data_IF_410582780617
#
_entry.id   IF_410582780617
#
_cell.length_a   1.000
_cell.length_b   1.000
_cell.length_c   1.000
_cell.angle_alpha   90.00
_cell.angle_beta   90.00
_cell.angle_gamma   90.00
#
_symmetry.space_group_name_H-M   'P 1'
#
loop_
_entity.id
_entity.type
_entity.pdbx_description
1 polymer ?
#
# COMPACT_ATOMS: atom_id res chain seq x y z
N UNK A 1 -5.14 -25.33 13.49
CA UNK A 1 -5.55 -24.76 11.72
C UNK A 1 -4.52 -25.54 10.93
N UNK A 2 -3.23 -25.56 11.27
CA UNK A 2 -2.23 -26.65 10.55
C UNK A 2 -2.46 -27.64 10.38
N UNK A 3 -2.99 -28.41 11.22
CA UNK A 3 -3.76 -29.82 10.86
C UNK A 3 -4.86 -30.18 10.16
N UNK A 4 -5.93 -29.20 10.21
CA UNK A 4 -6.71 -29.06 9.74
C UNK A 4 -6.28 -28.85 8.03
N UNK A 5 -5.58 -27.94 7.68
CA UNK A 5 -4.93 -27.64 6.11
C UNK A 5 -4.77 -28.86 5.71
N UNK A 6 -3.60 -29.51 6.65
CA UNK A 6 -2.72 -30.85 5.97
C UNK A 6 -3.98 -31.82 5.93
N UNK A 7 -4.97 -32.21 6.32
CA UNK A 7 -5.36 -32.97 6.19
C UNK A 7 -6.97 -33.22 5.18
N UNK A 8 -7.18 -31.72 5.05
CA UNK A 8 -7.91 -31.66 3.96
C UNK A 8 -7.56 -31.03 2.77
N UNK A 9 -6.32 -31.00 2.60
CA UNK A 9 -5.28 -30.37 1.65
C UNK A 9 -5.79 -28.89 0.79
N UNK A 10 -5.86 -28.40 2.09
CA UNK A 10 -6.51 -26.76 1.38
C UNK A 10 -5.76 -26.04 2.08
N UNK A 11 -5.30 -24.56 1.58
CA UNK A 11 -4.45 -23.57 1.90
C UNK A 11 -5.76 -23.00 2.96
N UNK A 12 -4.98 -22.42 3.70
CA UNK A 12 -6.20 -21.11 4.58
C UNK A 12 -5.09 -20.22 5.33
N UNK A 13 -5.67 -19.48 4.98
CA UNK A 13 -5.38 -17.54 5.33
C UNK A 13 -6.21 -17.48 6.93
N UNK A 14 -5.49 -17.55 8.07
CA UNK A 14 -5.52 -17.43 9.35
C UNK A 14 -5.76 -15.62 9.96
N UNK A 15 -6.32 -15.27 10.67
CA UNK A 15 -6.70 -13.93 10.87
C UNK A 15 -6.60 -14.01 12.33
N UNK A 16 -5.72 -13.03 13.20
CA UNK A 16 -5.28 -13.43 14.59
C UNK A 16 -4.58 -12.51 14.80
N UNK A 17 -4.99 -11.70 16.32
CA UNK A 17 -4.36 -10.94 17.16
C UNK A 17 -3.09 -11.27 17.19
N UNK A 18 -2.20 -11.00 16.82
CA UNK A 18 -0.42 -10.99 17.08
C UNK A 18 0.17 -9.91 17.93
N UNK A 19 1.06 -10.35 18.94
CA UNK A 19 1.92 -9.69 19.68
C UNK A 19 2.86 -10.24 19.60
N UNK A 20 3.78 -9.05 18.78
CA UNK A 20 5.40 -9.11 18.85
C UNK A 20 6.15 -8.24 20.05
N UNK A 21 6.64 -8.86 20.81
CA UNK A 21 7.24 -8.34 22.25
C UNK A 21 6.02 -7.40 22.85
N UNK A 22 6.18 -6.05 23.13
CA UNK A 22 5.31 -4.70 23.39
C UNK A 22 4.69 -4.28 22.22
N UNK A 23 4.46 -4.80 20.78
CA UNK A 23 4.12 -4.47 19.81
C UNK A 23 2.76 -5.47 19.18
N UNK A 24 1.62 -4.48 18.74
CA UNK A 24 0.71 -5.48 18.47
C UNK A 24 -0.05 -5.07 17.43
N UNK A 25 -0.47 -6.07 16.70
CA UNK A 25 -0.55 -6.17 15.35
C UNK A 25 -1.93 -7.22 15.08
N UNK A 26 -2.54 -6.50 14.15
CA UNK A 26 -3.11 -7.17 13.21
C UNK A 26 -3.00 -8.13 12.71
N UNK A 27 -3.20 -9.28 12.33
CA UNK A 27 -1.87 -10.25 11.53
C UNK A 27 -2.98 -11.49 10.97
N UNK A 28 -2.59 -11.38 9.97
CA UNK A 28 -2.79 -13.18 9.21
C UNK A 28 -1.98 -13.99 8.20
N UNK A 29 -1.98 -15.00 8.96
CA UNK A 29 -0.46 -16.25 8.73
C UNK A 29 -1.26 -16.96 7.67
N UNK A 30 -0.67 -17.68 6.62
CA UNK A 30 -1.27 -18.24 5.32
C UNK A 30 -0.20 -19.59 5.65
N UNK A 31 -1.13 -20.39 6.09
CA UNK A 31 -1.08 -22.50 6.11
C UNK A 31 -1.29 -22.51 4.61
N UNK A 32 -0.22 -23.42 4.08
CA UNK A 32 -0.61 -24.53 2.46
C UNK A 32 -1.26 -25.89 3.09
N UNK A 33 -1.70 -26.37 1.63
CA UNK A 33 -2.04 -27.17 1.89
C UNK A 33 -1.69 -28.80 2.56
N UNK A 34 0.06 -28.59 2.62
CA UNK A 34 0.46 -29.56 3.55
C UNK A 34 0.89 -29.41 5.17
N UNK A 35 0.40 -28.22 5.11
CA UNK A 35 0.53 -27.50 6.80
C UNK A 35 1.28 -26.64 7.14
N UNK A 36 2.12 -26.65 6.52
CA UNK A 36 3.01 -25.48 6.39
C UNK A 36 2.63 -24.32 6.69
N UNK A 37 3.61 -23.00 7.59
CA UNK A 37 3.32 -21.64 7.52
C UNK A 37 4.19 -21.15 5.84
N UNK A 38 3.04 -20.51 5.07
CA UNK A 38 4.20 -19.84 4.08
C UNK A 38 4.88 -18.55 4.76
N UNK A 39 4.17 -17.33 5.67
CA UNK A 39 4.06 -16.89 5.73
C UNK A 39 3.40 -15.75 6.65
N UNK A 40 3.31 -14.36 7.31
CA UNK A 40 2.51 -13.88 7.98
C UNK A 40 2.45 -12.49 6.94
N UNK A 41 0.96 -11.82 6.91
CA UNK A 41 1.12 -9.91 6.55
C UNK A 41 0.46 -9.53 7.85
N UNK A 42 0.69 -8.05 7.80
CA UNK A 42 0.05 -7.27 9.11
C UNK A 42 -0.39 -6.11 8.35
N UNK A 43 -1.92 -6.36 8.99
CA UNK A 43 -2.74 -5.07 8.37
C UNK A 43 -2.32 -3.60 7.89
N UNK A 44 -2.20 -2.92 7.04
CA UNK A 44 -1.16 -2.22 6.93
C UNK A 44 -2.01 -1.03 7.01
N UNK A 45 -3.55 -0.58 6.32
CA UNK A 45 -4.47 0.55 6.68
C UNK A 45 -5.21 -0.07 7.77
N UNK A 46 -5.09 0.59 9.55
CA UNK A 46 -5.58 0.53 10.58
C UNK A 46 -6.51 1.76 11.04
N UNK A 47 -7.85 1.10 10.77
CA UNK A 47 -9.34 1.83 10.61
C UNK A 47 -9.17 2.98 12.09
N UNK A 48 -9.84 4.22 11.76
CA UNK A 48 -10.10 4.92 13.33
C UNK A 48 -11.44 5.23 13.23
N UNK A 49 -12.33 5.62 14.29
CA UNK A 49 -13.57 5.50 14.40
C UNK A 49 -15.06 4.49 15.61
N UNK A 50 -15.45 5.81 15.66
CA UNK A 50 -16.31 4.79 16.81
C UNK A 50 -17.24 3.30 16.59
N UNK A 51 -17.17 2.47 16.93
CA UNK A 51 -17.18 1.16 16.15
C UNK A 51 -16.09 0.80 16.28
N UNK A 52 -15.53 1.10 15.64
CA UNK A 52 -14.01 0.60 14.82
C UNK A 52 -12.59 1.06 15.13
N UNK A 53 -12.45 1.40 16.30
CA UNK A 53 -11.05 1.68 17.43
C UNK A 53 -9.66 1.09 16.99
N UNK A 54 -9.60 0.83 15.97
CA UNK A 54 -8.46 -0.50 15.73
C UNK A 54 -7.29 0.10 16.20
N UNK A 55 -6.52 1.65 15.73
CA UNK A 55 -5.77 2.52 15.84
C UNK A 55 -5.22 2.36 17.62
N UNK A 56 -6.24 2.51 18.37
CA UNK A 56 -5.89 2.09 19.76
C UNK A 56 -5.20 0.82 20.20
N UNK A 57 -5.25 -0.58 19.37
CA UNK A 57 -4.70 -1.71 19.73
C UNK A 57 -3.26 -2.23 18.51
N UNK A 58 -3.80 -1.85 17.47
CA UNK A 58 -2.48 -2.15 16.36
C UNK A 58 -1.83 -0.90 16.05
N UNK A 59 -0.30 -1.62 15.79
CA UNK A 59 0.47 -0.83 15.21
C UNK A 59 0.26 -1.20 13.76
N UNK A 60 0.45 -0.10 12.60
CA UNK A 60 0.78 -0.12 11.36
C UNK A 60 1.39 -1.28 11.03
N UNK A 61 1.21 -2.16 10.38
CA UNK A 61 1.89 -3.52 9.88
C UNK A 61 3.01 -3.39 9.12
N UNK A 62 4.59 -3.96 9.10
CA UNK A 62 5.53 -3.67 8.30
C UNK A 62 5.64 -4.27 7.83
N UNK A 63 4.89 -5.25 7.31
CA UNK A 63 4.96 -6.44 6.58
C UNK A 63 5.70 -6.23 4.95
N UNK A 64 5.00 -5.01 4.27
CA UNK A 64 4.53 -4.85 3.34
C UNK A 64 3.42 -5.64 2.91
N UNK A 65 3.00 -5.12 1.48
CA UNK A 65 1.76 -6.28 1.02
C UNK A 65 2.07 -7.18 0.67
N UNK A 66 1.70 -8.60 0.49
CA UNK A 66 2.68 -9.95 0.25
C UNK A 66 0.98 -10.74 -0.37
N UNK A 67 2.01 -11.63 -0.89
CA UNK A 67 1.57 -12.77 -1.50
C UNK A 67 2.40 -14.12 -1.34
N UNK A 68 1.46 -15.60 -1.47
CA UNK A 68 2.09 -16.41 -0.84
C UNK A 68 1.74 -17.43 -1.93
N UNK A 69 2.63 -17.70 -2.92
CA UNK A 69 2.53 -19.03 -3.44
C UNK A 69 2.29 -20.28 -2.56
N UNK A 70 1.32 -21.20 -2.94
CA UNK A 70 0.82 -22.79 -2.73
C UNK A 70 2.16 -23.22 -3.01
N UNK A 71 3.02 -24.27 -2.64
CA UNK A 71 4.15 -24.87 -2.70
C UNK A 71 3.45 -26.65 -3.33
N UNK A 72 1.86 -26.80 -3.09
CA UNK A 72 1.55 -28.25 -3.50
C UNK A 72 0.54 -27.83 -4.72
N UNK A 73 -0.08 -26.43 -4.92
CA UNK A 73 -0.71 -26.16 -6.02
C UNK A 73 -0.39 -25.30 -7.41
N UNK A 74 0.58 -24.27 -6.72
CA UNK A 74 1.71 -23.36 -7.61
C UNK A 74 0.53 -22.30 -8.00
N UNK A 75 -0.48 -21.84 -7.21
CA UNK A 75 -1.28 -20.59 -7.28
C UNK A 75 -0.92 -20.01 -6.15
N UNK A 76 -0.77 -18.50 -6.76
CA UNK A 76 -0.27 -17.38 -5.83
C UNK A 76 -1.58 -16.57 -4.94
N UNK A 77 -1.78 -16.15 -3.78
CA UNK A 77 -3.00 -15.59 -3.08
C UNK A 77 -2.16 -14.49 -2.77
N UNK A 78 -3.25 -13.35 -3.12
CA UNK A 78 -2.83 -12.12 -2.40
C UNK A 78 -3.90 -11.79 -1.45
N UNK A 79 -3.44 -11.57 0.23
CA UNK A 79 -4.32 -11.49 1.21
C UNK A 79 -3.60 -10.36 2.05
N UNK A 80 -4.94 -9.36 2.24
CA UNK A 80 -4.90 -8.28 3.10
C UNK A 80 -5.91 -8.15 4.02
N UNK A 81 -6.25 -6.94 4.54
CA UNK A 81 -6.93 -7.45 5.91
C UNK A 81 -7.94 -6.19 6.41
N UNK A 82 -9.56 -6.43 5.90
CA UNK A 82 -10.79 -5.24 6.14
C UNK A 82 -10.05 -4.23 5.27
N UNK A 83 -9.60 -3.46 6.25
CA UNK A 83 -10.07 -1.82 5.46
C UNK A 83 -9.17 -1.58 4.62
N UNK A 84 -7.98 -2.67 4.91
CA UNK A 84 -7.27 -2.26 3.39
C UNK A 84 -7.80 -2.85 1.91
N UNK A 85 -8.91 -3.40 2.05
CA UNK A 85 -9.87 -3.59 1.01
C UNK A 85 -10.78 -2.30 0.05
N UNK A 86 -10.44 -1.06 1.06
CA UNK A 86 -10.90 -0.14 0.13
C UNK A 86 -10.02 0.43 -0.29
N UNK A 87 -8.64 0.19 -0.36
CA UNK A 87 -7.36 0.76 -1.19
C UNK A 87 -7.01 0.07 -1.81
N UNK A 88 -7.12 0.87 -3.98
CA UNK A 88 -6.96 0.31 -4.65
C UNK A 88 -5.13 0.25 -4.48
N UNK A 89 -4.63 0.46 -3.87
CA UNK A 89 -2.98 0.33 -4.13
C UNK A 89 -2.46 -1.09 -3.59
N UNK A 90 -3.53 -1.32 -2.27
CA UNK A 90 -3.01 -2.69 -1.98
C UNK A 90 -3.14 -3.93 -2.90
N UNK A 91 -4.52 -4.02 -3.78
CA UNK A 91 -4.96 -4.66 -4.51
C UNK A 91 -4.02 -4.37 -5.69
N UNK A 92 -3.49 -3.50 -6.06
CA UNK A 92 -2.43 -3.58 -7.07
C UNK A 92 -1.10 -4.18 -6.73
N UNK A 93 -0.66 -3.40 -5.68
CA UNK A 93 0.74 -4.10 -4.82
C UNK A 93 0.69 -5.58 -4.60
N UNK A 94 -0.50 -6.76 -4.66
CA UNK A 94 -0.55 -7.71 -4.91
C UNK A 94 -0.90 -8.64 -5.79
N UNK A 95 -1.13 -7.87 -6.96
CA UNK A 95 -1.72 -8.12 -8.60
C UNK A 95 0.05 -7.82 -9.02
N UNK A 96 0.89 -6.94 -8.86
CA UNK A 96 2.07 -6.98 -9.46
C UNK A 96 2.63 -7.65 -9.01
N UNK A 97 2.95 -8.55 -7.94
CA UNK A 97 3.54 -9.57 -7.23
C UNK A 97 3.03 -11.01 -8.03
N UNK A 98 2.65 -11.12 -8.58
CA UNK A 98 1.50 -12.03 -9.32
C UNK A 98 0.27 -12.56 -8.66
N UNK A 99 -0.13 -12.01 -7.55
CA UNK A 99 -1.38 -12.79 -7.51
C UNK A 99 -2.43 -13.16 -8.33
N UNK A 100 -3.10 -14.31 -7.88
CA UNK A 100 -4.18 -14.99 -9.00
C UNK A 100 -5.73 -14.90 -8.58
N UNK A 101 -5.73 -14.82 -6.88
CA UNK A 101 -6.89 -14.36 -6.08
C UNK A 101 -6.74 -13.22 -4.96
N UNK A 102 -7.10 -12.37 -4.94
CA UNK A 102 -7.29 -11.20 -3.75
C UNK A 102 -8.12 -12.09 -2.40
N UNK A 103 -7.54 -11.95 -1.29
CA UNK A 103 -8.27 -12.35 -0.38
C UNK A 103 -8.43 -11.40 0.65
N UNK A 104 -10.01 -11.04 1.60
CA UNK A 104 -10.30 -10.05 2.40
C UNK A 104 -11.02 -10.46 3.41
N UNK A 105 -10.03 -11.28 4.63
CA UNK A 105 -11.01 -11.00 5.68
C UNK A 105 -11.23 -9.71 6.73
N UNK A 106 -13.24 -9.91 6.61
CA UNK A 106 -13.22 -8.77 7.09
C UNK A 106 -14.59 -8.55 8.29
N UNK A 107 -14.26 -7.56 8.88
CA UNK A 107 -15.56 -7.69 10.30
C UNK A 107 -15.81 -6.11 9.90
N UNK A 108 -17.10 -6.19 8.93
CA UNK A 108 -17.63 -4.54 8.71
C UNK A 108 -19.28 -5.00 9.05
N UNK A 109 -20.08 -3.40 9.52
CA UNK A 109 -21.40 -3.67 9.90
C UNK A 109 -21.58 -2.46 10.16
N UNK A 110 -22.77 -1.86 10.85
CA UNK A 110 -23.54 -0.57 11.44
C UNK A 110 -22.47 0.09 11.98
N UNK A 111 -22.43 1.56 11.62
CA UNK A 111 -22.00 2.50 12.18
C UNK A 111 -22.53 3.10 13.98
N UNK A 112 -21.87 2.58 15.03
CA UNK A 112 -22.64 3.15 15.84
C UNK A 112 -23.54 4.55 16.51
N UNK A 113 -22.65 5.50 16.00
CA UNK A 113 -22.08 6.95 16.01
C UNK A 113 -23.84 7.45 14.93
N UNK A 114 -24.33 6.36 13.92
CA UNK A 114 -24.56 6.83 13.01
C UNK A 114 -25.60 5.86 12.06
N UNK A 115 -26.85 5.23 12.84
CA UNK A 115 -27.00 4.36 12.21
C UNK A 115 -27.27 4.31 10.54
N UNK A 116 -27.86 5.25 9.66
CA UNK A 116 -28.06 6.10 9.13
C UNK A 116 -27.48 4.87 7.88
N UNK A 117 -26.01 5.11 8.29
CA UNK A 117 -25.08 4.62 6.97
C UNK A 117 -25.41 3.15 7.09
N UNK A 118 -25.12 2.67 5.22
CA UNK A 118 -25.21 1.71 5.08
C UNK A 118 -23.96 1.61 4.14
N UNK A 119 -23.02 1.21 4.33
CA UNK A 119 -21.66 0.42 3.87
C UNK A 119 -21.64 -0.57 2.79
N UNK A 120 -22.64 -1.04 2.07
CA UNK A 120 -22.64 -2.59 2.19
C UNK A 120 -22.19 -2.57 0.58
N UNK A 121 -22.58 -1.34 -0.05
CA UNK A 121 -23.31 -1.13 -1.76
C UNK A 121 -21.64 -0.66 -1.78
N UNK A 122 -20.98 0.02 -0.72
CA UNK A 122 -20.12 0.95 -1.22
C UNK A 122 -18.96 -0.19 -1.09
N UNK A 123 -19.03 -1.03 -0.26
CA UNK A 123 -18.01 -2.16 0.32
C UNK A 123 -17.65 -2.63 -1.04
N UNK A 124 -18.93 -3.42 -1.39
CA UNK A 124 -18.12 -4.49 -2.51
C UNK A 124 -18.38 -3.80 -3.74
N UNK A 125 -18.91 -2.68 -4.33
CA UNK A 125 -18.03 -1.33 -5.63
C UNK A 125 -16.59 -1.35 -5.75
N UNK A 126 -16.26 -1.12 -4.73
CA UNK A 126 -14.33 -1.16 -4.45
C UNK A 126 -13.59 -1.98 -4.20
N UNK A 127 -14.11 -3.05 -4.18
CA UNK A 127 -13.54 -4.62 -4.57
C UNK A 127 -13.86 -5.09 -5.50
N UNK A 128 -14.93 -4.97 -6.36
CA UNK A 128 -15.28 -5.18 -7.77
C UNK A 128 -14.64 -4.37 -8.45
N UNK A 129 -13.85 -3.30 -8.36
CA UNK A 129 -12.90 -2.39 -9.06
C UNK A 129 -11.56 -2.74 -9.57
N UNK A 130 -11.23 -3.17 -7.90
CA UNK A 130 -9.96 -3.92 -7.65
C UNK A 130 -9.91 -5.10 -8.59
N UNK A 131 -10.75 -6.58 -8.63
CA UNK A 131 -10.98 -7.03 -9.12
C UNK A 131 -10.62 -6.51 -10.97
N UNK A 132 -11.83 -5.70 -11.27
CA UNK A 132 -11.58 -5.58 -12.62
C UNK A 132 -10.05 -4.54 -13.25
N UNK A 133 -9.67 -4.08 -12.22
CA UNK A 133 -8.66 -2.67 -12.84
C UNK A 133 -7.37 -3.83 -12.46
N UNK A 134 -7.65 -5.38 -11.96
CA UNK A 134 -6.19 -6.07 -11.98
C UNK A 134 -6.02 -7.23 -12.79
N UNK A 135 -7.59 -7.21 -13.19
CA UNK A 135 -8.29 -9.14 -13.95
C UNK A 135 -7.85 -9.82 -13.46
N UNK A 136 -8.09 -10.23 -12.19
CA UNK A 136 -8.10 -10.77 -10.76
C UNK A 136 -9.32 -11.23 -9.81
N UNK A 137 -9.98 -12.35 -9.73
CA UNK A 137 -10.77 -12.44 -8.69
C UNK A 137 -10.76 -12.08 -7.61
N UNK A 138 -11.64 -11.79 -6.93
CA UNK A 138 -11.70 -11.09 -5.40
C UNK A 138 -12.71 -11.82 -4.57
N UNK A 139 -11.88 -12.09 -3.49
CA UNK A 139 -12.93 -13.28 -2.51
C UNK A 139 -13.14 -12.35 -0.89
N UNK A 140 -14.12 -12.00 -0.84
CA UNK A 140 -14.27 -10.97 0.53
C UNK A 140 -14.90 -11.69 1.42
N UNK A 141 -14.91 -12.32 2.94
CA UNK A 141 -15.19 -12.90 3.98
C UNK A 141 -15.63 -12.23 5.07
N UNK A 142 -17.12 -11.65 5.45
CA UNK A 142 -17.33 -11.23 6.45
C UNK A 142 -17.95 -11.86 7.33
N UNK A 143 -17.77 -10.90 8.73
CA UNK A 143 -18.46 -11.38 10.03
C UNK A 143 -20.33 -11.39 9.48
N UNK A 144 -21.00 -11.78 10.26
CA UNK A 144 -22.50 -11.97 10.75
C UNK A 144 -22.77 -11.76 12.29
N UNK A 145 -23.94 -11.02 11.98
CA UNK A 145 -24.86 -10.76 13.31
C UNK A 145 -24.46 -9.74 14.72
N UNK A 146 -25.06 -9.46 15.44
CA UNK A 146 -24.79 -8.44 16.41
C UNK A 146 -24.35 -8.98 17.45
N UNK A 147 -22.93 -7.58 17.41
CA UNK A 147 -22.25 -7.69 19.39
C UNK A 147 -22.33 -6.73 19.73
N UNK A 148 -22.38 -6.42 20.94
CA UNK A 148 -22.43 -5.36 22.03
C UNK A 148 -21.38 -5.54 22.95
N UNK A 149 -20.52 -4.12 22.74
CA UNK A 149 -19.47 -4.10 23.08
C UNK A 149 -20.09 -3.35 24.29
N UNK A 150 -19.10 -3.50 25.79
CA UNK A 150 -19.21 -3.18 27.14
C UNK A 150 -17.54 -2.22 27.23
N UNK A 151 -17.90 -1.46 27.50
CA UNK A 151 -16.68 -0.17 28.02
C UNK A 151 -17.02 -0.14 29.27
N UNK A 152 -16.41 0.18 30.09
CA UNK A 152 -16.23 0.54 31.58
C UNK A 152 -15.61 2.42 31.40
N UNK A 153 -16.66 3.74 31.51
CA UNK A 153 -16.40 4.47 31.32
C UNK A 153 -16.29 4.94 32.80
N UNK A 154 -15.13 4.78 33.18
CA UNK A 154 -14.70 5.74 34.27
C UNK A 154 -14.23 7.24 34.37
N UNK A 155 -15.81 7.63 34.89
CA UNK A 155 -15.81 9.17 34.59
C UNK A 155 -14.74 9.92 36.03
N UNK A 156 -13.44 9.79 35.86
CA UNK A 156 -12.37 10.29 36.52
C UNK A 156 -12.27 12.42 36.66
N UNK A 157 -12.88 12.58 35.78
CA UNK A 157 -13.24 14.03 35.74
C UNK A 157 -14.16 14.77 36.56
N UNK A 158 -14.22 14.16 38.03
CA UNK A 158 -14.58 15.10 38.47
C UNK A 158 -14.01 15.58 39.82
N UNK A 159 -12.97 16.57 39.75
CA UNK A 159 -13.02 17.40 40.42
C UNK A 159 -13.87 17.73 41.81
N UNK A 160 -15.24 17.46 42.13
CA UNK A 160 -15.96 17.81 43.10
C UNK A 160 -15.56 16.95 44.17
N UNK A 161 -15.60 16.96 45.23
CA UNK A 161 -15.33 15.98 46.31
C UNK A 161 -17.24 15.40 46.73
N UNK A 162 -17.85 14.68 45.89
CA UNK A 162 -18.99 14.17 46.83
C UNK A 162 -19.06 12.94 46.47
N UNK A 163 -18.72 12.16 47.60
CA UNK A 163 -17.93 10.43 47.65
C UNK A 163 -19.46 9.32 47.19
N UNK A 164 -20.50 9.86 46.88
CA UNK A 164 -21.77 9.28 47.51
C UNK A 164 -22.13 8.56 45.90
N UNK A 165 -21.95 8.35 44.60
CA UNK A 165 -22.94 8.15 43.13
C UNK A 165 -21.92 7.97 42.32
N UNK A 166 -20.51 6.85 42.72
CA UNK A 166 -20.01 6.35 41.13
C UNK A 166 -20.54 5.25 41.36
N UNK A 167 -21.28 5.07 40.68
CA UNK A 167 -21.61 3.19 40.06
C UNK A 167 -21.17 4.06 38.42
N UNK A 168 -20.54 2.92 38.09
CA UNK A 168 -19.67 3.02 36.72
C UNK A 168 -21.22 2.87 35.58
N UNK A 169 -21.00 3.73 34.53
CA UNK A 169 -21.99 3.81 33.21
C UNK A 169 -21.38 2.94 32.67
N UNK A 170 -22.06 1.74 32.40
CA UNK A 170 -21.81 0.63 31.29
C UNK A 170 -22.12 1.64 30.00
N UNK A 171 -20.69 2.32 29.16
CA UNK A 171 -21.59 2.69 27.93
C UNK A 171 -21.40 1.14 26.65
N UNK A 172 -23.24 0.60 26.13
CA UNK A 172 -22.73 -0.28 25.48
C UNK A 172 -23.51 -0.24 23.62
N UNK A 173 -21.53 -0.10 23.30
CA UNK A 173 -22.01 0.24 21.48
C UNK A 173 -22.41 -1.41 21.08
N UNK A 174 -23.53 -1.36 20.22
CA UNK A 174 -24.12 -2.31 19.28
C UNK A 174 -23.66 -2.28 17.72
N UNK A 175 -23.11 -3.18 17.83
CA UNK A 175 -22.15 -3.51 16.01
C UNK A 175 -23.52 -4.45 15.56
N UNK A 176 -24.02 -4.37 14.16
CA UNK A 176 -25.16 -5.51 13.46
C UNK A 176 -23.80 -5.82 12.11
N UNK A 177 -23.32 -6.91 12.08
CA UNK A 177 -22.15 -7.11 10.95
C UNK A 177 -23.38 -7.42 9.79
N UNK A 178 -23.42 -7.12 9.23
CA UNK A 178 -23.99 -7.67 7.45
C UNK A 178 -23.54 -8.47 7.08
N UNK A 179 -22.40 -9.39 6.90
CA UNK A 179 -22.51 -10.29 6.10
C UNK A 179 -22.29 -9.75 4.40
N UNK A 180 -23.16 -10.56 4.09
CA UNK A 180 -22.88 -10.11 2.63
C UNK A 180 -21.09 -10.22 2.22
N UNK A 181 -20.78 -11.40 2.37
CA UNK A 181 -19.79 -12.42 1.69
C UNK A 181 -19.63 -12.60 0.66
N UNK A 182 -18.90 -11.99 -0.41
CA UNK A 182 -19.15 -12.32 -2.25
C UNK A 182 -17.49 -12.94 -2.58
N UNK A 183 -17.91 -13.62 -4.01
CA UNK A 183 -16.79 -13.44 -4.60
C UNK A 183 -17.01 -13.09 -6.23
N UNK A 184 -16.08 -12.27 -6.66
CA UNK A 184 -15.85 -11.94 -7.73
C UNK A 184 -14.96 -12.91 -9.03
N UNK A 185 -15.69 -12.66 -10.01
CA UNK A 185 -14.80 -13.06 -11.05
C UNK A 185 -13.47 -12.13 -11.46
N UNK A 186 -13.27 -12.25 -12.67
CA UNK A 186 -11.72 -11.61 -13.27
C UNK A 186 -12.35 -10.12 -13.37
N UNK A 187 -13.52 -9.49 -13.91
CA UNK A 187 -13.82 -8.92 -14.27
C UNK A 187 -14.70 -7.58 -13.39
N UNK A 188 -14.80 -8.70 -12.15
CA UNK A 188 -15.37 -7.56 -10.85
C UNK A 188 -17.24 -7.80 -10.76
N UNK A 189 -17.16 -8.87 -11.54
CA UNK A 189 -19.02 -9.09 -11.70
C UNK A 189 -19.07 -10.45 -10.40
N UNK A 190 -19.91 -9.82 -9.24
CA UNK A 190 -20.42 -10.69 -8.22
C UNK A 190 -20.98 -12.03 -8.96
N UNK A 191 -20.09 -13.23 -8.65
CA UNK A 191 -20.60 -14.72 -9.11
C UNK A 191 -21.19 -15.69 -7.84
N UNK A 192 -20.99 -15.09 -6.81
CA UNK A 192 -21.46 -15.41 -5.78
C UNK A 192 -21.40 -14.61 -4.41
N UNK A 193 -22.68 -14.68 -4.06
CA UNK A 193 -23.10 -13.61 -2.62
C UNK A 193 -24.01 -14.29 -1.83
N UNK A 194 -23.29 -14.14 -0.18
CA UNK A 194 -24.05 -14.24 0.60
C UNK A 194 -25.18 -13.33 0.73
N UNK A 195 -26.37 -14.06 0.77
CA UNK A 195 -28.01 -12.67 0.68
C UNK A 195 -28.15 -12.88 2.41
N UNK A 196 -27.93 -11.66 2.69
CA UNK A 196 -28.43 -11.62 4.29
C UNK A 196 -29.63 -10.95 4.02
N UNK A 197 -31.05 -11.50 4.79
CA UNK A 197 -32.49 -11.23 4.57
C UNK A 197 -32.65 -9.63 4.81
N UNK A 198 -33.42 -8.85 4.20
CA UNK A 198 -33.29 -7.73 4.13
C UNK A 198 -33.78 -6.90 5.40
N UNK A 199 -33.60 -5.39 5.60
CA UNK A 199 -33.49 -5.20 6.80
C UNK A 199 -34.87 -4.90 7.47
N UNK A 200 -35.69 -4.79 6.40
CA UNK A 200 -37.23 -5.04 6.68
C UNK A 200 -37.57 -6.29 7.94
N UNK A 201 -37.28 -7.29 7.12
CA UNK A 201 -37.75 -8.36 7.76
C UNK A 201 -36.98 -8.22 9.42
N UNK A 202 -35.34 -7.63 9.74
CA UNK A 202 -35.28 -7.45 10.84
C UNK A 202 -35.98 -6.38 11.65
N UNK A 203 -36.18 -5.32 11.25
CA UNK A 203 -37.53 -4.42 12.15
C UNK A 203 -38.31 -4.85 12.23
N UNK A 204 -39.18 -5.77 11.67
CA UNK A 204 -40.27 -6.12 11.88
C UNK A 204 -40.62 -7.94 13.22
N UNK A 205 -39.09 -8.30 13.52
CA UNK A 205 -38.93 -9.28 14.58
C UNK A 205 -38.44 -8.98 15.55
N UNK A 206 -37.64 -7.34 15.56
CA UNK A 206 -37.79 -6.71 17.52
C UNK A 206 -38.64 -5.88 18.15
N UNK A 207 -39.65 -6.31 17.40
CA UNK A 207 -41.12 -5.39 17.80
C UNK A 207 -41.77 -7.07 18.22
N UNK A 208 -41.70 -8.14 18.08
CA UNK A 208 -42.26 -9.37 18.50
C UNK A 208 -41.36 -10.56 19.39
N UNK A 209 -39.71 -9.69 19.49
CA UNK A 209 -38.69 -10.60 20.60
C UNK A 209 -39.05 -9.99 21.50
N UNK A 210 -40.07 -9.78 22.88
CA UNK A 210 -40.22 -9.83 23.68
C UNK A 210 -40.99 -11.21 24.39
N UNK A 211 -40.90 -11.78 24.06
CA UNK A 211 -41.96 -12.92 24.81
C UNK A 211 -41.27 -14.37 24.52
N UNK A 212 -40.37 -14.66 23.70
CA UNK A 212 -39.89 -15.94 23.75
C UNK A 212 -38.19 -16.23 23.69
N UNK A 213 -38.07 -15.95 24.63
CA UNK A 213 -36.39 -16.80 25.02
C UNK A 213 -36.52 -18.30 24.90
N UNK A 214 -36.52 -18.59 24.15
CA UNK A 214 -35.72 -20.02 24.15
C UNK A 214 -35.62 -20.77 22.90
N UNK A 215 -35.01 -21.42 22.48
CA UNK A 215 -34.73 -22.57 21.60
C UNK A 215 -34.90 -22.24 19.56
N UNK A 216 -34.05 -21.64 19.07
CA UNK A 216 -33.29 -21.81 18.01
C UNK A 216 -31.71 -20.44 17.91
N UNK A 217 -29.98 -20.93 18.44
CA UNK A 217 -29.67 -19.45 17.08
C UNK A 217 -29.14 -20.81 16.34
N UNK A 218 -30.05 -20.34 15.44
CA UNK A 218 -29.89 -20.97 13.92
C UNK A 218 -28.82 -20.38 13.39
N UNK A 219 -28.01 -20.44 13.75
CA UNK A 219 -26.30 -20.48 13.61
C UNK A 219 -26.33 -20.21 11.44
N UNK A 220 -26.53 -19.09 11.12
CA UNK A 220 -26.86 -18.62 9.62
C UNK A 220 -25.39 -18.53 9.41
N UNK A 221 -24.64 -20.39 9.27
CA UNK A 221 -23.58 -20.69 8.62
C UNK A 221 -23.40 -20.57 7.31
N UNK A 222 -23.11 -19.60 6.31
CA UNK A 222 -23.12 -19.59 5.34
C UNK A 222 -21.57 -20.24 4.30
N UNK A 223 -21.62 -21.29 3.39
CA UNK A 223 -20.22 -21.26 2.92
C UNK A 223 -20.80 -21.05 1.64
N UNK A 224 -20.07 -20.16 0.68
CA UNK A 224 -20.13 -19.90 -0.80
C UNK A 224 -18.84 -20.65 -1.48
N UNK A 225 -18.82 -21.26 -2.64
CA UNK A 225 -17.39 -21.27 -3.06
C UNK A 225 -18.03 -21.57 -5.01
N UNK A 226 -16.66 -20.77 -5.37
CA UNK A 226 -16.60 -20.66 -6.93
C UNK A 226 -15.39 -21.41 -7.26
N UNK A 227 -15.15 -21.77 -8.58
CA UNK A 227 -14.27 -22.14 -9.30
C UNK A 227 -13.09 -20.93 -10.29
N UNK A 228 -12.16 -20.95 -9.99
CA UNK A 228 -11.22 -20.10 -10.50
C UNK A 228 -10.13 -20.57 -11.32
N UNK A 229 -10.12 -20.46 -12.83
CA UNK A 229 -9.29 -20.65 -13.41
C UNK A 229 -7.65 -19.41 -13.98
N UNK A 230 -6.72 -19.52 -12.78
CA UNK A 230 -5.84 -18.88 -12.66
C UNK A 230 -5.12 -18.76 -13.97
N UNK A 231 -4.72 -19.92 -14.84
CA UNK A 231 -4.28 -19.64 -16.16
C UNK A 231 -4.72 -19.11 -17.25
N UNK A 232 -6.07 -18.78 -17.20
CA UNK A 232 -6.99 -17.84 -17.97
C UNK A 232 -7.00 -16.51 -17.53
N UNK A 233 -7.39 -16.85 -16.24
CA UNK A 233 -6.85 -15.05 -16.26
C UNK A 233 -5.70 -14.79 -16.21
N UNK A 234 -4.61 -15.01 -15.92
CA UNK A 234 -3.60 -14.85 -16.35
C UNK A 234 -3.12 -14.23 -17.55
N UNK A 235 -3.72 -15.19 -18.75
CA UNK A 235 -3.85 -14.81 -20.27
C UNK A 235 -4.54 -14.03 -20.59
N UNK A 236 -6.36 -13.67 -20.40
CA UNK A 236 -6.62 -12.61 -20.00
C UNK A 236 -6.13 -11.15 -19.61
N UNK A 237 -5.46 -11.10 -18.29
CA UNK A 237 -4.68 -9.95 -18.06
C UNK A 237 -3.83 -9.62 -19.22
N UNK A 238 -2.82 -10.82 -19.33
CA UNK A 238 -1.32 -10.19 -20.57
C UNK A 238 -3.00 -9.47 -21.47
N UNK A 239 -3.50 -10.16 -22.02
CA UNK A 239 -4.15 -9.53 -23.82
C UNK A 239 -5.09 -8.39 -23.27
N UNK A 240 -5.36 -8.17 -22.38
CA UNK A 240 -5.67 -6.76 -22.19
C UNK A 240 -4.87 -5.62 -21.76
N UNK A 241 -3.71 -5.72 -21.84
CA UNK A 241 -2.73 -4.68 -21.66
C UNK A 241 -2.49 -3.83 -20.52
N UNK A 242 -3.70 -3.87 -19.45
CA UNK A 242 -3.74 -2.97 -18.04
C UNK A 242 -2.12 -2.71 -17.30
N UNK A 243 -1.60 -3.96 -17.45
CA UNK A 243 0.01 -4.14 -17.06
C UNK A 243 0.75 -2.97 -17.81
N UNK A 244 0.96 -3.84 -18.91
CA UNK A 244 1.76 -3.05 -19.78
C UNK A 244 1.77 -1.58 -20.04
N UNK A 245 0.78 -1.40 -19.73
CA UNK A 245 0.02 0.21 -20.49
C UNK A 245 0.11 1.22 -19.07
N UNK A 246 0.74 0.94 -18.09
CA UNK A 246 1.16 1.59 -16.94
C UNK A 246 2.24 2.32 -16.65
N UNK A 247 1.87 3.47 -16.21
CA UNK A 247 3.01 5.01 -16.23
C UNK A 247 3.79 4.79 -14.96
N UNK A 248 4.11 4.13 -14.15
CA UNK A 248 4.77 4.00 -12.88
C UNK A 248 5.78 5.54 -12.68
N UNK A 249 6.04 6.20 -13.69
CA UNK A 249 7.09 7.38 -13.44
C UNK A 249 6.12 8.39 -13.24
N UNK A 250 4.61 8.36 -13.61
CA UNK A 250 3.61 9.32 -13.30
C UNK A 250 2.94 9.10 -11.80
N UNK A 251 3.35 8.04 -11.26
CA UNK A 251 2.51 7.51 -10.45
C UNK A 251 3.15 8.35 -8.48
N UNK A 252 4.22 9.09 -8.90
CA UNK A 252 5.33 9.51 -8.05
C UNK A 252 4.33 10.37 -6.73
N UNK A 253 3.52 10.90 -7.12
CA UNK A 253 2.03 11.23 -6.42
C UNK A 253 1.56 10.81 -5.51
N UNK A 254 1.09 9.67 -5.23
CA UNK A 254 0.64 8.70 -5.00
C UNK A 254 1.75 8.32 -3.54
N UNK A 255 2.74 8.54 -3.40
CA UNK A 255 3.74 8.36 -2.41
C UNK A 255 3.19 9.48 -1.16
N UNK A 256 2.70 10.27 -1.51
CA UNK A 256 2.08 12.01 -0.76
C UNK A 256 0.73 11.76 0.14
N UNK A 257 0.91 12.22 1.11
CA UNK A 257 -0.33 12.47 1.57
C UNK A 257 -1.59 13.09 1.30
N UNK A 258 -1.02 14.31 0.48
CA UNK A 258 -1.77 15.48 0.41
C UNK A 258 -2.11 16.12 -0.53
N UNK A 259 -1.27 14.84 -1.65
CA UNK A 259 -1.21 15.36 -3.32
C UNK A 259 -0.20 16.67 -3.35
N UNK A 260 0.82 16.98 -2.67
CA UNK A 260 1.30 18.06 -2.79
C UNK A 260 3.26 17.12 -2.93
N UNK A 261 3.40 17.55 -4.31
CA UNK A 261 4.57 17.21 -4.43
C UNK A 261 5.61 18.07 -3.97
N UNK A 262 6.45 17.54 -2.78
CA UNK A 262 7.38 18.49 -2.40
C UNK A 262 8.49 18.71 -3.96
N UNK A 263 7.75 18.26 -5.13
CA UNK A 263 8.70 18.83 -6.40
C UNK A 263 7.45 19.58 -6.98
N UNK A 264 7.66 20.75 -7.05
CA UNK A 264 8.13 22.12 -8.19
C UNK A 264 7.34 21.86 -9.33
N UNK A 265 6.58 22.30 -9.47
CA UNK A 265 5.30 22.24 -10.92
C UNK A 265 6.61 22.48 -11.84
N UNK A 266 6.36 21.34 -12.86
CA UNK A 266 6.53 21.64 -14.10
C UNK A 266 5.85 22.36 -15.17
N UNK A 267 5.92 23.54 -15.17
CA UNK A 267 5.48 24.44 -16.15
C UNK A 267 5.22 24.22 -17.42
N UNK A 268 3.68 24.26 -17.75
CA UNK A 268 3.18 23.82 -18.89
C UNK A 268 3.98 24.31 -20.03
N UNK A 269 4.48 23.36 -21.44
CA UNK A 269 5.32 24.42 -22.20
C UNK A 269 4.63 25.36 -22.70
N UNK A 270 4.82 26.38 -22.79
CA UNK A 270 4.14 27.27 -23.49
C UNK A 270 5.22 28.08 -24.58
N UNK A 271 4.52 26.94 -25.51
CA UNK A 271 4.84 27.36 -26.97
C UNK A 271 4.25 28.86 -27.10
N UNK A 272 5.09 30.26 -27.35
CA UNK A 272 4.98 31.35 -27.45
C UNK A 272 6.36 32.16 -27.45
N UNK A 273 6.64 33.06 -28.24
CA UNK A 273 7.19 34.22 -27.94
C UNK A 273 8.92 33.80 -28.05
N UNK A 274 9.79 33.50 -29.44
CA UNK A 274 10.28 34.50 -30.17
C UNK A 274 9.88 35.88 -30.55
N UNK A 275 10.83 36.95 -29.63
CA UNK A 275 11.08 38.28 -30.00
C UNK A 275 12.02 39.35 -29.08
N UNK A 276 13.18 39.52 -29.85
CA UNK A 276 13.96 40.11 -28.65
C UNK A 276 13.39 41.63 -28.41
N UNK A 277 13.77 41.89 -27.07
CA UNK A 277 13.94 43.79 -26.66
C UNK A 277 14.93 43.49 -25.98
N UNK A 278 16.05 44.10 -25.73
CA UNK A 278 16.88 44.69 -24.78
C UNK A 278 16.12 45.53 -23.95
N UNK A 279 16.26 45.39 -22.50
CA UNK A 279 15.98 46.56 -22.03
C UNK A 279 15.28 46.32 -20.17
N UNK A 280 16.60 46.53 -19.04
CA UNK A 280 16.32 46.87 -17.98
C UNK A 280 15.35 46.77 -17.15
N UNK A 281 15.50 45.72 -16.45
CA UNK A 281 14.89 45.14 -14.84
C UNK A 281 15.57 46.16 -13.86
N UNK A 282 14.85 46.86 -13.53
CA UNK A 282 14.61 47.94 -11.81
C UNK A 282 15.65 46.66 -11.23
N UNK A 283 16.14 47.20 -10.47
CA UNK A 283 16.88 46.92 -8.71
C UNK A 283 15.61 46.97 -7.64
N UNK A 284 14.82 45.93 -7.65
CA UNK A 284 14.43 45.99 -6.23
C UNK A 284 13.69 44.56 -5.78
N UNK A 285 14.18 43.63 -5.78
CA UNK A 285 13.95 42.25 -5.15
C UNK A 285 15.01 41.60 -4.36
N UNK A 286 14.76 41.15 -3.30
CA UNK A 286 16.10 40.62 -2.16
C UNK A 286 16.13 39.07 -2.76
N UNK A 287 17.22 38.56 -3.63
CA UNK A 287 17.37 37.34 -3.80
C UNK A 287 16.69 36.27 -3.08
N UNK A 288 16.06 35.43 -3.81
CA UNK A 288 16.12 33.78 -3.26
C UNK A 288 17.14 33.47 -4.14
N UNK A 289 18.27 33.25 -4.12
CA UNK A 289 19.10 32.22 -4.80
C UNK A 289 18.32 30.88 -4.23
N UNK A 290 18.08 30.35 -5.13
CA UNK A 290 17.39 28.46 -5.06
C UNK A 290 18.93 28.43 -4.87
N UNK A 291 19.05 27.79 -3.43
CA UNK A 291 19.92 26.65 -3.13
C UNK A 291 19.55 25.33 -4.18
N UNK A 292 20.12 24.75 -4.51
CA UNK A 292 19.79 23.34 -4.87
C UNK A 292 20.78 22.75 -3.85
N UNK A 293 19.38 21.73 -3.41
CA UNK A 293 20.58 20.62 -2.00
C UNK A 293 21.30 20.10 -2.95
N UNK A 294 22.42 19.90 -2.27
CA UNK A 294 24.07 19.35 -2.83
C UNK A 294 23.55 18.01 -3.29
N UNK A 295 23.66 17.71 -4.65
CA UNK A 295 23.85 16.38 -4.91
C UNK A 295 24.32 15.29 -4.56
N UNK A 296 25.22 15.77 -3.30
CA UNK A 296 25.86 14.96 -2.73
C UNK A 296 25.73 15.12 -1.20
N UNK A 297 25.30 14.12 -0.41
CA UNK A 297 24.92 13.60 1.02
C UNK A 297 26.19 14.46 1.86
N UNK A 298 26.15 15.56 2.75
CA UNK A 298 27.01 16.59 3.43
C UNK A 298 28.05 15.45 4.23
N UNK A 299 26.62 14.33 4.83
CA UNK A 299 27.37 14.01 5.80
C UNK A 299 28.62 12.46 5.44
N UNK A 300 28.47 12.27 4.17
CA UNK A 300 29.33 11.36 4.61
C UNK A 300 29.89 11.16 2.60
N UNK A 301 29.31 12.25 1.76
CA UNK A 301 29.79 12.43 0.43
C UNK A 301 29.46 11.53 -0.74
N UNK A 302 28.27 11.06 -0.56
CA UNK A 302 27.70 9.77 -1.53
C UNK A 302 26.86 10.99 -2.28
N UNK A 303 26.64 10.04 -3.24
CA UNK A 303 25.30 11.13 -4.37
C UNK A 303 24.00 10.38 -3.78
N UNK A 304 23.12 11.42 -3.49
CA UNK A 304 21.62 10.78 -2.90
C UNK A 304 21.04 9.58 -3.94
N UNK A 305 21.18 8.60 -3.76
CA UNK A 305 20.50 7.66 -4.27
C UNK A 305 18.61 7.93 -4.17
N UNK A 306 18.39 7.88 -4.98
CA UNK A 306 16.94 8.49 -5.34
C UNK A 306 16.50 8.76 -7.29
N UNK A 307 17.04 8.99 -7.76
CA UNK A 307 17.29 9.49 -9.29
C UNK A 307 18.48 8.60 -10.05
N UNK A 308 17.99 7.77 -11.08
CA UNK A 308 18.80 7.09 -11.72
C UNK A 308 19.13 7.89 -12.54
N UNK A 309 20.47 8.32 -13.10
CA UNK A 309 21.14 8.59 -14.29
C UNK A 309 21.09 10.21 -14.66
N UNK A 310 21.70 10.95 -13.09
CA UNK A 310 21.98 12.13 -14.22
C UNK A 310 23.33 12.90 -13.92
N UNK A 311 24.51 11.90 -13.18
CA UNK A 311 25.44 12.10 -12.70
C UNK A 311 26.73 11.10 -13.40
N UNK A 312 27.70 11.72 -14.14
CA UNK A 312 28.83 11.24 -15.11
C UNK A 312 30.17 12.01 -14.39
N UNK A 313 30.87 11.03 -14.14
CA UNK A 313 32.11 11.94 -13.70
C UNK A 313 33.07 12.02 -14.68
N UNK A 314 33.67 13.17 -15.06
CA UNK A 314 34.12 13.98 -16.67
C UNK A 314 35.90 14.13 -16.33
N UNK A 315 36.77 14.10 -17.20
CA UNK A 315 37.65 14.12 -17.52
C UNK A 315 38.21 15.90 -17.64
N UNK A 316 37.47 16.48 -18.43
CA UNK A 316 37.48 17.93 -18.65
C UNK A 316 37.37 19.06 -17.63
N UNK A 317 38.42 19.85 -17.73
CA UNK A 317 38.46 21.59 -17.08
C UNK A 317 37.61 22.24 -17.70
N UNK A 318 36.45 22.62 -17.58
CA UNK A 318 36.00 23.66 -18.51
C UNK A 318 35.90 25.17 -17.55
N UNK A 319 36.84 25.94 -18.70
CA UNK A 319 36.78 27.46 -18.08
C UNK A 319 35.43 28.11 -18.99
N UNK A 320 34.89 28.89 -17.60
CA UNK A 320 33.98 29.66 -17.57
C UNK A 320 32.36 28.99 -17.56
N UNK A 321 31.33 29.47 -16.74
CA UNK A 321 30.12 28.99 -16.35
C UNK A 321 29.89 27.67 -15.65
N UNK A 322 29.39 27.58 -14.85
CA UNK A 322 28.53 27.29 -13.67
C UNK A 322 28.25 25.83 -13.60
N UNK A 323 27.91 25.13 -12.29
CA UNK A 323 27.01 24.06 -11.98
C UNK A 323 28.00 22.41 -12.20
N UNK A 324 28.85 22.82 -11.73
CA UNK A 324 29.79 20.76 -11.39
C UNK A 324 30.03 20.81 -10.27
N UNK A 325 29.51 19.81 -9.48
CA UNK A 325 29.66 19.33 -7.89
C UNK A 325 30.97 18.54 -8.41
N UNK A 326 32.07 19.15 -6.76
CA UNK A 326 33.43 18.60 -7.01
C UNK A 326 33.40 17.58 -5.74
N UNK A 327 33.86 16.65 -5.79
CA UNK A 327 34.13 15.85 -4.40
C UNK A 327 34.98 14.86 -4.61
N UNK A 328 35.80 14.23 -3.39
CA UNK A 328 36.50 13.26 -3.51
C UNK A 328 35.80 11.65 -4.16
N UNK A 329 36.80 11.14 -4.84
CA UNK A 329 36.13 9.34 -5.23
C UNK A 329 36.35 8.83 -4.11
N UNK A 330 35.69 7.81 -3.57
CA UNK A 330 35.10 7.39 -2.38
C UNK A 330 36.36 6.10 -2.69
N UNK A 331 36.88 5.68 -3.69
CA UNK A 331 38.04 4.55 -4.04
C UNK A 331 38.40 4.83 -3.89
N UNK A 332 39.37 6.03 -4.34
CA UNK A 332 40.48 6.16 -4.99
C UNK A 332 41.53 7.56 -4.37
N UNK A 333 40.13 8.20 -3.49
CA UNK A 333 40.50 9.47 -2.98
C UNK A 333 40.95 10.95 -3.60
N UNK A 334 40.87 10.52 -5.11
CA UNK A 334 41.54 11.68 -5.77
C UNK A 334 40.10 12.47 -5.67
N UNK A 335 40.19 13.97 -6.23
CA UNK A 335 39.65 14.75 -6.48
C UNK A 335 38.60 14.45 -7.87
N UNK A 336 37.35 14.60 -7.99
CA UNK A 336 36.46 14.02 -8.83
C UNK A 336 35.60 15.30 -9.69
N UNK A 337 35.01 15.46 -10.43
CA UNK A 337 34.13 16.33 -10.66
C UNK A 337 33.09 15.59 -11.53
N UNK A 338 31.78 15.61 -11.44
CA UNK A 338 30.29 15.31 -11.69
C UNK A 338 29.92 16.74 -12.72
N UNK A 339 29.34 15.93 -13.63
CA UNK A 339 28.52 17.16 -14.59
C UNK A 339 27.08 15.89 -15.10
N UNK A 340 26.40 17.29 -14.75
CA UNK A 340 24.41 16.67 -14.47
C UNK A 340 24.28 16.16 -16.41
N UNK A 341 24.09 15.11 -16.41
CA UNK A 341 23.60 14.64 -18.20
C UNK A 341 22.67 15.93 -18.60
N UNK A 342 21.63 16.47 -17.83
CA UNK A 342 20.97 17.50 -18.12
C UNK A 342 21.05 18.30 -19.02
N UNK A 343 22.64 19.14 -18.21
CA UNK A 343 23.14 20.31 -18.81
C UNK A 343 24.21 20.27 -19.54
N UNK A 344 23.98 19.33 -20.60
CA UNK A 344 24.54 19.27 -22.03
C UNK A 344 24.21 19.90 -22.81
N UNK A 345 25.26 21.51 -22.84
CA UNK A 345 25.23 22.42 -23.59
C UNK A 345 25.81 21.99 -25.06
N UNK A 346 25.39 21.63 -26.11
CA UNK A 346 25.25 21.69 -27.28
C UNK A 346 26.68 22.82 -27.91
N UNK A 347 27.76 22.28 -27.85
CA UNK A 347 28.37 23.10 -28.97
C UNK A 347 29.62 22.29 -29.34
N UNK A 348 30.46 22.09 -30.11
CA UNK A 348 32.34 21.86 -30.77
C UNK A 348 32.74 20.65 -30.24
N UNK A 349 32.59 19.64 -30.83
CA UNK A 349 34.09 18.83 -30.76
C UNK A 349 34.87 19.70 -31.86
N UNK A 350 35.98 19.69 -30.84
CA UNK A 350 37.61 19.92 -31.44
C UNK A 350 38.74 19.71 -30.53
N UNK A 351 38.93 18.96 -30.43
CA UNK A 351 40.93 18.57 -29.95
C UNK A 351 41.12 16.57 -29.46
N UNK A 352 42.05 16.14 -30.25
CA UNK A 352 42.61 15.17 -29.48
C UNK A 352 43.60 15.54 -28.80
N UNK A 353 43.74 15.64 -27.68
CA UNK A 353 44.64 14.69 -26.15
C UNK A 353 44.30 14.34 -25.39
N UNK A 354 44.63 12.64 -25.06
CA UNK A 354 44.41 11.78 -24.30
C UNK A 354 44.89 12.02 -23.08
N UNK A 355 44.49 12.10 -21.97
CA UNK A 355 44.60 11.58 -20.49
C UNK A 355 43.78 10.85 -20.16
N UNK A 356 44.92 9.87 -19.68
CA UNK A 356 44.08 8.62 -19.15
C UNK A 356 44.87 8.42 -17.63
N UNK A 357 43.67 8.56 -16.54
CA UNK A 357 44.52 8.21 -15.74
C UNK A 357 44.81 6.47 -15.15
N UNK A 358 46.13 6.66 -15.20
CA UNK A 358 47.08 5.46 -15.32
C UNK A 358 46.78 4.10 -14.26
N UNK A 359 45.67 4.33 -13.43
CA UNK A 359 45.16 3.15 -12.79
C UNK A 359 44.28 1.93 -12.78
N UNK A 360 44.31 1.07 -13.50
CA UNK A 360 43.52 0.11 -13.93
C UNK A 360 42.77 0.07 -13.43
N UNK A 361 42.43 0.65 -12.06
CA UNK A 361 40.94 0.69 -11.15
C UNK A 361 40.04 1.66 -11.93
N UNK A 362 40.26 2.57 -12.89
CA UNK A 362 39.55 3.76 -13.53
C UNK A 362 38.42 3.17 -14.67
N UNK A 363 38.55 2.49 -14.90
CA UNK A 363 37.87 1.40 -15.84
C UNK A 363 36.55 0.33 -15.37
N UNK A 364 36.81 0.34 -13.49
CA UNK A 364 36.00 -1.18 -13.02
C UNK A 364 34.75 -0.17 -12.37
N UNK A 365 34.16 0.74 -12.88
CA UNK A 365 33.02 1.47 -11.83
C UNK A 365 31.44 1.07 -12.05
N UNK A 366 31.10 0.54 -13.10
CA UNK A 366 29.71 -0.17 -12.92
C UNK A 366 29.34 -1.55 -13.22
N UNK A 367 30.64 -2.49 -14.27
CA UNK A 367 30.34 -3.95 -14.79
C UNK A 367 30.74 -4.66 -13.98
N UNK A 368 31.74 -3.98 -13.42
CA UNK A 368 32.57 -5.47 -12.35
C UNK A 368 32.38 -5.71 -11.21
N UNK A 369 31.66 -5.06 -10.48
CA UNK A 369 31.31 -4.62 -8.99
C UNK A 369 29.89 -6.36 -9.14
N UNK A 370 29.16 -5.32 -10.47
CA UNK A 370 28.09 -6.88 -10.04
C UNK A 370 28.37 -7.90 -10.48
N UNK A 371 29.72 -8.48 -11.71
CA UNK A 371 29.97 -10.17 -11.44
C UNK A 371 30.70 -10.31 -9.95
N UNK A 372 31.94 -9.37 -9.25
CA UNK A 372 32.05 -10.07 -8.27
C UNK A 372 31.84 -10.06 -7.04
N UNK A 373 30.54 -9.36 -7.00
CA UNK A 373 29.66 -9.48 -5.79
C UNK A 373 28.28 -10.24 -5.29
N UNK A 374 27.89 -10.61 -6.62
CA UNK A 374 26.54 -11.41 -7.57
C UNK A 374 26.74 -12.48 -7.69
N UNK A 375 28.21 -13.45 -8.74
CA UNK A 375 27.89 -14.84 -8.83
C UNK A 375 26.90 -15.18 -9.50
N UNK A 376 26.15 -14.25 -10.56
CA UNK A 376 25.30 -14.58 -11.62
C UNK A 376 25.81 -13.35 -12.55
#
# INVERSE_FOLDING_TARGET
>A
MQQLAKTHRVVLPISYFERQNNVLYNSVTVIDADGSILGTYRKSHIPDGTGYQEKFYFTPGDTGFRVFTSRIFGFTIGVAICWDQWFPEAARAMALQGADVLMYPTAIGTEPQDPTIDSVGHWQRVMQGHAAANVVPVVASNRYGTEILLSNSNNNNNNNNNENNNKPTIEKQRITFYGRSFITDATGAIVKEVVSMNNDDMQQQDQQQQEEEKEDHQRYISIIASTIDPEANRAQRLAWGLFRDRRPELYGILQTKDGSDGMMHCPPANKQFWMGTRSQLTKDSPDRMVHCPPAINKLDGTPRMGTHAHLTPTKRKRKGTSFALQGNCRVCRKKTKYLCSCCQDEAVATSKETWICSTEKGRLCFSRHLQDVHGS
#
